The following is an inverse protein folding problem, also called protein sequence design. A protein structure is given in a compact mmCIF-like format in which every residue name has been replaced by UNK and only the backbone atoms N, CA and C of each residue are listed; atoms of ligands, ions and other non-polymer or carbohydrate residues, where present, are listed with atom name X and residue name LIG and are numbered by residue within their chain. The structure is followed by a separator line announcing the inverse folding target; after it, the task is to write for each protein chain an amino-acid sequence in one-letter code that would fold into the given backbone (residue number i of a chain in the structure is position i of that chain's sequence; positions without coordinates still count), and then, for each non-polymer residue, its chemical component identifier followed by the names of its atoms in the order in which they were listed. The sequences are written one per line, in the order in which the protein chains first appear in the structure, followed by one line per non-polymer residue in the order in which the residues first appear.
data_IF_527008071302
#
_entry.id   IF_527008071302
#
_cell.length_a   1.000
_cell.length_b   1.000
_cell.length_c   1.000
_cell.angle_alpha   90.00
_cell.angle_beta   90.00
_cell.angle_gamma   90.00
#
_symmetry.space_group_name_H-M   'P 1'
#
loop_
_entity.id
_entity.type
_entity.pdbx_description
1 polymer ?
#
# COMPACT_ATOMS: atom_id res chain seq x y z
N UNK A 1 -40.37 -9.76 75.00
CA UNK A 1 -40.49 -8.93 74.12
C UNK A 1 -39.26 -8.83 73.07
N UNK A 2 -39.67 -9.50 72.70
CA UNK A 2 -37.89 -9.57 71.03
C UNK A 2 -38.60 -8.53 69.80
N UNK A 3 -37.77 -7.85 69.95
CA UNK A 3 -38.20 -7.12 68.54
C UNK A 3 -36.84 -8.04 67.52
N UNK A 4 -37.85 -8.70 66.13
CA UNK A 4 -37.14 -8.91 64.93
C UNK A 4 -36.60 -7.59 64.28
N UNK A 5 -34.97 -7.53 64.07
CA UNK A 5 -33.64 -7.01 63.25
C UNK A 5 -34.06 -7.37 61.72
N UNK A 6 -34.66 -6.56 60.73
CA UNK A 6 -35.08 -7.36 59.91
C UNK A 6 -33.82 -6.86 58.58
N UNK A 7 -32.53 -7.57 58.34
CA UNK A 7 -32.05 -6.66 57.47
C UNK A 7 -32.08 -7.03 56.42
N UNK A 8 -32.47 -5.41 55.47
CA UNK A 8 -32.87 -5.66 53.75
C UNK A 8 -31.44 -5.55 53.26
N UNK A 9 -31.28 -6.20 52.83
CA UNK A 9 -29.99 -6.39 51.42
C UNK A 9 -30.41 -6.67 50.37
N UNK A 10 -29.86 -5.20 50.17
CA UNK A 10 -29.97 -4.35 47.97
C UNK A 10 -29.19 -5.14 47.66
N UNK A 11 -29.34 -5.65 46.92
CA UNK A 11 -28.91 -6.75 45.95
C UNK A 11 -28.24 -5.42 44.66
N UNK A 12 -27.19 -4.95 44.67
CA UNK A 12 -26.45 -4.10 43.51
C UNK A 12 -26.36 -5.50 42.32
N UNK A 13 -27.14 -5.59 41.12
CA UNK A 13 -27.26 -5.81 40.02
C UNK A 13 -26.29 -4.88 39.61
N UNK A 14 -25.53 -5.53 39.32
CA UNK A 14 -24.39 -4.83 38.08
C UNK A 14 -24.22 -5.53 36.63
N UNK A 15 -25.17 -4.55 36.17
CA UNK A 15 -25.57 -4.51 34.63
C UNK A 15 -24.17 -4.72 34.12
N UNK A 16 -23.82 -5.86 33.44
CA UNK A 16 -22.65 -6.75 32.99
C UNK A 16 -23.23 -5.59 31.29
N UNK A 17 -22.57 -4.45 31.03
CA UNK A 17 -22.61 -4.58 29.33
C UNK A 17 -22.66 -5.51 28.40
N UNK A 18 -23.27 -5.90 27.68
CA UNK A 18 -22.78 -7.25 27.04
C UNK A 18 -21.49 -7.05 25.93
N UNK A 19 -19.99 -7.08 26.53
CA UNK A 19 -18.98 -7.10 25.50
C UNK A 19 -19.21 -6.66 23.75
N UNK A 20 -19.53 -6.34 23.31
CA UNK A 20 -19.54 -6.27 21.40
C UNK A 20 -18.64 -7.03 20.89
N UNK A 21 -18.81 -8.25 20.21
CA UNK A 21 -18.13 -9.11 20.13
C UNK A 21 -17.13 -7.72 18.49
N UNK A 22 -16.19 -8.20 18.44
CA UNK A 22 -15.49 -7.00 17.89
C UNK A 22 -15.64 -7.87 16.32
N UNK A 23 -15.88 -7.11 15.54
CA UNK A 23 -16.02 -7.54 13.46
C UNK A 23 -14.28 -7.87 13.52
N UNK A 24 -14.46 -9.33 12.62
CA UNK A 24 -13.24 -9.53 11.84
C UNK A 24 -13.20 -9.21 10.95
N UNK A 25 -11.42 -8.44 10.23
CA UNK A 25 -11.08 -8.00 9.04
C UNK A 25 -10.09 -8.67 8.47
N UNK A 26 -9.41 -9.25 7.81
CA UNK A 26 -8.73 -9.65 7.19
C UNK A 26 -8.17 -8.77 6.20
N UNK A 27 -6.68 -8.45 6.86
CA UNK A 27 -6.27 -7.66 6.18
C UNK A 27 -4.94 -8.10 5.58
N UNK A 28 -4.43 -7.69 3.86
CA UNK A 28 -2.89 -7.94 3.29
C UNK A 28 -2.32 -6.66 3.05
N UNK A 29 -1.34 -6.69 3.61
CA UNK A 29 -0.03 -5.38 3.39
C UNK A 29 0.60 -6.04 2.05
N UNK A 30 -0.06 -5.43 0.56
CA UNK A 30 0.74 -5.46 -0.64
C UNK A 30 2.29 -5.65 -0.27
N UNK A 31 3.27 -5.35 0.58
CA UNK A 31 4.85 -5.41 0.75
C UNK A 31 5.61 -5.50 2.43
N UNK A 32 6.48 -5.65 2.87
CA UNK A 32 7.07 -5.57 4.17
C UNK A 32 7.87 -4.28 3.58
N UNK A 33 7.78 -4.10 5.36
CA UNK A 33 9.27 -2.93 5.69
C UNK A 33 8.70 -1.48 4.91
N UNK A 34 8.56 -1.38 4.38
CA UNK A 34 7.95 0.57 3.73
C UNK A 34 7.01 0.78 4.31
N UNK A 35 7.18 2.37 4.57
CA UNK A 35 6.75 2.66 5.49
C UNK A 35 5.00 3.65 5.48
N UNK A 36 4.40 3.24 4.02
CA UNK A 36 3.22 2.77 3.95
C UNK A 36 2.53 1.81 4.09
N UNK A 37 2.92 1.02 4.95
CA UNK A 37 2.54 0.04 5.45
C UNK A 37 2.48 -0.07 7.10
N UNK A 38 3.14 0.88 7.65
CA UNK A 38 2.74 1.26 8.61
C UNK A 38 1.64 2.03 9.62
N UNK A 39 1.07 2.51 8.86
CA UNK A 39 -0.75 3.17 9.50
C UNK A 39 -1.49 1.92 9.96
N UNK A 40 -1.95 0.61 9.26
CA UNK A 40 -2.29 -0.47 10.24
C UNK A 40 -1.80 -1.01 11.18
N UNK A 41 -0.33 -0.97 11.42
CA UNK A 41 0.47 -1.63 12.90
C UNK A 41 0.34 -0.14 13.41
N UNK A 42 0.47 0.82 13.08
CA UNK A 42 -0.02 1.85 14.39
C UNK A 42 -1.35 1.87 14.79
N UNK A 43 -2.37 0.89 14.13
CA UNK A 43 -3.57 1.03 14.32
C UNK A 43 -3.79 -0.49 15.31
N UNK A 44 -3.35 -0.95 14.85
CA UNK A 44 -2.93 -2.77 15.52
C UNK A 44 -2.59 -2.12 17.29
N UNK A 45 -1.24 -1.51 17.65
CA UNK A 45 -0.61 -1.54 18.47
C UNK A 45 -1.00 -0.41 19.29
N UNK A 46 -1.67 0.90 19.55
CA UNK A 46 -2.61 1.54 19.72
C UNK A 46 -4.11 1.34 20.15
N UNK A 47 -4.24 0.17 19.69
CA UNK A 47 -5.80 -0.31 19.99
C UNK A 47 -7.13 0.67 19.15
N UNK A 48 -6.29 1.59 18.12
CA UNK A 48 -7.31 2.21 17.02
C UNK A 48 -8.53 1.16 16.84
N UNK A 49 -7.71 -0.32 16.43
CA UNK A 49 -8.80 -0.79 15.68
C UNK A 49 -9.83 -1.47 16.64
N UNK A 50 -9.75 -1.66 17.97
CA UNK A 50 -10.39 -2.11 19.04
C UNK A 50 -11.37 -1.02 19.22
N UNK A 51 -10.92 0.42 19.42
CA UNK A 51 -11.78 1.25 19.70
C UNK A 51 -12.89 1.22 18.42
N UNK A 52 -12.58 1.20 17.35
CA UNK A 52 -13.75 1.44 16.35
C UNK A 52 -14.53 -0.14 16.02
N UNK A 53 -14.44 -1.07 16.95
CA UNK A 53 -15.23 -2.50 17.45
C UNK A 53 -14.32 -3.35 16.44
N UNK A 54 -12.96 -2.93 15.66
CA UNK A 54 -12.31 -4.03 14.66
C UNK A 54 -11.25 -4.88 15.59
N UNK A 55 -11.65 -6.54 14.87
CA UNK A 55 -10.75 -7.12 15.35
C UNK A 55 -9.95 -7.54 14.16
N UNK A 56 -8.34 -7.06 13.39
CA UNK A 56 -8.03 -6.98 11.99
C UNK A 56 -6.90 -7.71 12.47
N UNK A 57 -6.59 -8.79 11.59
CA UNK A 57 -5.39 -9.54 11.19
C UNK A 57 -4.90 -8.89 10.33
N UNK A 58 -3.44 -9.38 10.05
CA UNK A 58 -2.63 -8.51 9.21
C UNK A 58 -1.85 -9.25 8.43
N UNK A 59 -1.72 -9.91 7.73
CA UNK A 59 -0.51 -10.51 6.97
C UNK A 59 -0.03 -9.70 5.47
N UNK A 60 1.58 -10.09 5.11
CA UNK A 60 2.09 -9.98 4.18
C UNK A 60 1.75 -10.77 3.07
N UNK A 61 1.29 -10.11 2.06
CA UNK A 61 2.01 -10.42 0.20
C UNK A 61 3.36 -10.18 -0.17
N UNK A 62 3.54 -11.40 -1.07
CA UNK A 62 5.17 -10.92 -1.64
C UNK A 62 4.94 -9.86 -3.06
N UNK A 63 4.32 -8.93 -2.63
CA UNK A 63 3.88 -8.08 -3.81
C UNK A 63 2.19 -7.76 -4.36
N UNK A 64 2.02 -6.53 -4.66
CA UNK A 64 0.48 -6.12 -5.17
C UNK A 64 -0.37 -7.21 -5.87
N UNK A 65 0.40 -8.18 -6.83
CA UNK A 65 -0.24 -9.13 -7.96
C UNK A 65 -0.80 -10.41 -6.93
N UNK A 66 0.20 -10.46 -5.90
CA UNK A 66 -0.30 -11.64 -5.21
C UNK A 66 -1.22 -11.62 -4.10
N UNK A 67 -1.23 -9.90 -3.50
CA UNK A 67 -2.30 -9.69 -2.20
C UNK A 67 -3.57 -8.96 -2.71
N UNK A 68 -3.81 -9.18 -4.02
CA UNK A 68 -4.84 -8.50 -4.85
C UNK A 68 -5.48 -10.09 -5.41
N UNK A 69 -5.28 -10.89 -5.89
CA UNK A 69 -5.45 -12.21 -5.65
C UNK A 69 -5.94 -12.82 -4.61
N UNK A 70 -5.42 -12.26 -3.58
CA UNK A 70 -5.80 -12.99 -1.80
C UNK A 70 -7.57 -12.36 -1.86
N UNK A 71 -7.83 -11.10 -2.13
CA UNK A 71 -8.55 -10.37 -2.03
C UNK A 71 -9.84 -10.71 -3.65
N UNK A 72 -9.56 -10.86 -4.31
CA UNK A 72 -10.27 -11.65 -5.20
C UNK A 72 -10.74 -12.92 -5.26
N UNK A 73 -9.97 -13.64 -4.59
CA UNK A 73 -10.40 -15.06 -4.07
C UNK A 73 -11.52 -14.88 -2.94
N UNK A 74 -11.42 -13.90 -1.80
CA UNK A 74 -11.82 -13.75 -0.65
C UNK A 74 -11.19 -14.48 0.61
N UNK A 75 -10.09 -14.78 0.15
CA UNK A 75 -8.74 -15.39 1.15
C UNK A 75 -8.60 -14.08 2.08
N UNK A 76 -8.67 -12.88 1.58
CA UNK A 76 -8.48 -11.93 2.19
C UNK A 76 -9.68 -10.44 1.88
N UNK A 77 -9.94 -10.40 3.14
CA UNK A 77 -10.86 -9.01 2.71
C UNK A 77 -10.44 -7.74 2.26
N UNK A 78 -9.65 -7.15 2.63
CA UNK A 78 -9.06 -5.72 2.29
C UNK A 78 -7.73 -5.92 2.10
N UNK A 79 -6.88 -5.53 0.80
CA UNK A 79 -5.50 -5.23 0.38
C UNK A 79 -5.44 -3.64 0.92
N UNK A 80 -4.12 -3.39 1.59
CA UNK A 80 -3.78 -2.05 1.69
C UNK A 80 -2.54 -1.78 1.02
N UNK A 81 -2.21 -0.91 0.03
CA UNK A 81 -1.15 -0.72 -0.82
C UNK A 81 -1.00 -1.02 -1.78
N UNK A 82 -1.82 -1.72 -2.38
CA UNK A 82 -2.18 -2.04 -3.84
C UNK A 82 -2.03 -1.58 -5.19
N UNK A 83 -1.57 -1.88 -6.12
CA UNK A 83 -1.50 -0.75 -7.17
C UNK A 83 -2.58 -0.69 -8.03
N UNK A 84 -2.70 0.65 -8.36
CA UNK A 84 -4.27 1.15 -8.51
C UNK A 84 -4.53 0.22 -10.21
N UNK A 85 -3.26 0.39 -11.13
CA UNK A 85 -3.44 -0.41 -12.72
C UNK A 85 -3.88 -1.50 -12.47
N UNK A 86 -3.23 -2.52 -10.96
CA UNK A 86 -3.30 -4.15 -10.76
C UNK A 86 -5.45 -3.96 -10.77
N UNK A 87 -5.71 -3.09 -9.91
CA UNK A 87 -6.86 -3.20 -9.47
C UNK A 87 -7.83 -3.27 -10.23
N UNK A 88 -7.85 -1.92 -10.93
CA UNK A 88 -8.27 -1.25 -12.16
C UNK A 88 -8.66 -2.34 -13.41
N UNK A 89 -7.18 -2.92 -13.65
CA UNK A 89 -7.36 -4.01 -14.50
C UNK A 89 -8.48 -5.52 -14.46
N UNK A 90 -8.11 -5.70 -12.84
CA UNK A 90 -8.73 -6.80 -12.74
C UNK A 90 -10.39 -6.31 -12.75
N UNK A 91 -10.86 -5.38 -11.81
CA UNK A 91 -12.45 -4.78 -11.83
C UNK A 91 -12.37 -4.72 -13.66
N UNK A 92 -12.26 -4.29 -14.66
CA UNK A 92 -12.48 -4.02 -16.10
C UNK A 92 -12.53 -5.39 -16.94
N UNK A 93 -11.50 -6.49 -16.18
CA UNK A 93 -12.41 -8.46 -16.21
C UNK A 93 -13.31 -9.17 -15.21
N UNK A 94 -13.89 -8.29 -15.01
CA UNK A 94 -14.84 -8.63 -13.82
C UNK A 94 -14.72 -9.11 -12.70
N UNK A 95 -13.39 -8.94 -11.79
CA UNK A 95 -12.83 -9.35 -10.96
C UNK A 95 -13.87 -8.55 -9.29
N UNK A 96 -14.23 -9.48 -8.76
CA UNK A 96 -15.12 -8.66 -7.61
C UNK A 96 -14.29 -8.39 -6.72
N UNK A 97 -13.66 -6.44 -7.14
CA UNK A 97 -13.37 -5.68 -5.90
C UNK A 97 -13.32 -4.07 -6.35
N UNK A 98 -13.33 -3.63 -5.58
CA UNK A 98 -13.94 -2.33 -5.49
C UNK A 98 -12.44 -1.12 -4.42
N UNK A 99 -12.51 -0.19 -4.89
CA UNK A 99 -11.59 0.33 -3.89
C UNK A 99 -12.02 1.64 -2.85
N UNK A 100 -11.58 1.17 -1.78
CA UNK A 100 -12.13 2.13 -0.22
C UNK A 100 -11.35 4.06 -0.29
N UNK A 101 -10.33 3.71 -1.07
CA UNK A 101 -9.48 4.75 -1.10
C UNK A 101 -8.09 4.65 -1.62
N UNK A 102 -7.80 6.22 -2.04
CA UNK A 102 -6.00 6.35 -2.06
C UNK A 102 -5.25 5.78 -0.99
N UNK A 103 -4.40 4.93 -1.35
CA UNK A 103 -3.43 4.91 -0.60
C UNK A 103 -2.07 5.75 -0.71
N UNK A 104 -1.50 5.92 -1.52
CA UNK A 104 -0.46 6.86 -2.70
C UNK A 104 -1.15 7.61 -3.89
N UNK A 105 -0.66 8.85 -3.67
CA UNK A 105 -0.66 9.80 -4.87
C UNK A 105 1.13 9.99 -5.73
N UNK A 106 1.10 9.80 -6.81
CA UNK A 106 2.76 10.01 -7.26
C UNK A 106 3.52 8.47 -7.08
N UNK A 107 4.43 8.49 -7.46
CA UNK A 107 5.65 7.52 -7.60
C UNK A 107 6.79 8.00 -6.75
N UNK A 108 7.03 9.07 -6.03
CA UNK A 108 8.29 9.55 -5.68
C UNK A 108 9.22 8.80 -4.76
N UNK A 109 8.25 7.88 -3.86
CA UNK A 109 8.95 6.91 -2.84
C UNK A 109 9.69 5.85 -3.76
N UNK A 110 9.24 5.74 -5.43
CA UNK A 110 10.20 4.62 -5.95
C UNK A 110 11.37 5.26 -6.78
N UNK A 111 11.78 4.23 -6.64
CA UNK A 111 13.50 4.93 -7.21
C UNK A 111 14.43 3.45 -7.55
N UNK A 112 14.92 3.49 -8.89
CA UNK A 112 16.00 2.37 -9.99
C UNK A 112 17.21 2.93 -9.37
N UNK A 113 17.69 1.24 -9.08
CA UNK A 113 19.06 1.39 -8.34
C UNK A 113 20.12 0.30 -9.75
N UNK A 114 21.41 0.52 -9.78
CA UNK A 114 22.45 -0.57 -10.09
C UNK A 114 23.97 -0.32 -9.42
N UNK A 115 24.55 -1.69 -9.55
CA UNK A 115 25.73 -1.85 -8.73
C UNK A 115 26.61 -0.59 -8.89
N UNK A 116 27.45 -0.68 -8.16
CA UNK A 116 28.04 0.48 -8.13
C UNK A 116 29.03 1.06 -9.41
N UNK A 117 29.96 -0.06 -9.69
CA UNK A 117 30.58 -0.33 -10.45
C UNK A 117 30.09 -0.47 -12.12
N UNK A 118 28.70 -0.17 -12.42
CA UNK A 118 28.06 -0.22 -13.59
C UNK A 118 28.20 1.19 -14.36
N UNK A 119 28.61 0.74 -15.53
CA UNK A 119 28.59 2.41 -16.63
C UNK A 119 27.29 3.15 -16.73
N UNK A 120 26.28 2.95 -15.99
CA UNK A 120 24.84 3.09 -16.36
C UNK A 120 25.26 4.45 -15.21
N UNK A 121 24.76 5.90 -15.36
CA UNK A 121 24.69 7.00 -14.76
C UNK A 121 22.79 7.33 -14.54
N UNK A 122 21.93 7.21 -15.19
CA UNK A 122 20.78 7.63 -15.21
C UNK A 122 20.37 6.54 -15.98
N UNK A 123 18.66 7.03 -15.95
CA UNK A 123 17.67 6.26 -16.68
C UNK A 123 17.84 6.30 -18.49
N UNK A 124 18.52 7.22 -19.30
CA UNK A 124 19.27 7.91 -20.50
C UNK A 124 20.03 7.02 -20.94
N UNK A 125 20.89 6.02 -19.69
CA UNK A 125 22.13 5.30 -20.05
C UNK A 125 21.37 4.12 -20.53
N UNK A 126 20.14 3.53 -19.88
CA UNK A 126 20.10 2.54 -20.15
C UNK A 126 19.58 2.33 -21.72
N UNK A 127 20.45 0.79 -22.19
CA UNK A 127 20.33 0.01 -23.53
C UNK A 127 18.93 -0.73 -23.42
N UNK A 128 18.81 -0.79 -25.10
CA UNK A 128 17.66 -2.40 -25.00
C UNK A 128 17.99 -3.54 -24.19
N UNK A 129 19.15 -3.79 -24.27
CA UNK A 129 20.07 -5.46 -23.54
C UNK A 129 19.96 -5.29 -21.77
N UNK A 130 20.20 -3.77 -21.53
CA UNK A 130 19.77 -3.62 -20.07
C UNK A 130 19.09 -4.22 -18.83
N UNK A 131 17.22 -3.90 -19.47
CA UNK A 131 16.65 -4.16 -18.61
C UNK A 131 15.88 -3.26 -17.73
N UNK A 132 14.54 -2.76 -17.69
CA UNK A 132 14.18 -2.22 -16.65
C UNK A 132 13.55 -3.04 -15.65
N UNK A 133 13.78 -2.79 -14.13
CA UNK A 133 13.55 -3.47 -13.65
C UNK A 133 11.65 -2.92 -13.26
N UNK A 134 10.91 -4.26 -12.65
CA UNK A 134 9.88 -3.82 -12.00
C UNK A 134 9.57 -4.86 -11.46
N UNK A 135 8.04 -5.00 -10.62
CA UNK A 135 8.08 -5.90 -9.19
C UNK A 135 6.88 -7.04 -10.51
N UNK A 136 6.02 -7.14 -11.09
CA UNK A 136 5.29 -7.97 -11.79
C UNK A 136 3.84 -7.06 -12.02
N UNK A 137 3.05 -7.59 -13.43
CA UNK A 137 2.81 -6.74 -14.26
C UNK A 137 1.25 -6.42 -13.80
N UNK A 138 0.78 -5.36 -13.51
CA UNK A 138 0.00 -4.18 -12.65
C UNK A 138 0.14 -4.08 -11.16
N UNK A 139 1.47 -4.25 -10.65
CA UNK A 139 2.53 -3.82 -9.88
C UNK A 139 2.22 -2.29 -9.82
N UNK A 140 2.57 -0.99 -8.97
CA UNK A 140 2.69 0.10 -9.05
C UNK A 140 4.06 0.20 -9.97
N UNK A 141 4.98 -0.33 -9.50
CA UNK A 141 6.35 -0.11 -10.54
C UNK A 141 6.29 -0.89 -12.37
N UNK A 142 5.31 -1.18 -12.11
CA UNK A 142 4.81 -2.00 -13.70
C UNK A 142 4.11 -0.46 -14.38
N UNK A 143 3.09 -0.04 -13.64
CA UNK A 143 2.64 1.34 -13.60
C UNK A 143 4.27 2.76 -14.07
N UNK A 144 4.83 2.66 -13.05
CA UNK A 144 6.03 3.71 -13.11
C UNK A 144 6.61 3.30 -14.35
N UNK A 145 7.24 2.24 -14.44
CA UNK A 145 8.38 1.74 -15.72
C UNK A 145 7.78 2.30 -17.18
N UNK A 146 6.07 1.84 -16.88
CA UNK A 146 5.89 2.23 -18.20
C UNK A 146 5.42 3.72 -18.83
N UNK A 147 5.78 4.90 -17.62
CA UNK A 147 5.51 5.55 -17.59
C UNK A 147 7.20 6.37 -17.88
N UNK A 148 7.66 6.05 -17.23
CA UNK A 148 9.12 6.58 -17.41
C UNK A 148 9.95 5.91 -18.93
N UNK A 149 9.39 4.90 -19.38
CA UNK A 149 10.08 4.44 -20.85
C UNK A 149 9.35 5.64 -21.36
N UNK A 150 7.84 5.61 -21.41
CA UNK A 150 7.18 6.60 -22.47
C UNK A 150 7.63 8.67 -22.18
N UNK A 151 8.04 8.72 -21.08
CA UNK A 151 8.40 10.39 -20.70
C UNK A 151 10.01 10.54 -21.22
N UNK A 152 10.54 9.37 -20.98
CA UNK A 152 12.29 9.78 -20.80
C UNK A 152 12.57 8.88 -22.17
N UNK A 153 11.94 8.21 -23.17
CA UNK A 153 12.14 7.67 -24.12
C UNK A 153 13.66 6.71 -24.05
N UNK A 154 13.40 5.62 -22.62
CA UNK A 154 14.03 4.50 -22.25
C UNK A 154 14.05 3.49 -23.82
N UNK A 155 15.04 3.50 -24.19
CA UNK A 155 15.14 1.72 -25.27
C UNK A 155 15.10 0.67 -24.36
N UNK A 156 15.55 0.32 -22.98
CA UNK A 156 15.44 -0.81 -22.57
C UNK A 156 13.67 -1.06 -21.88
N UNK A 157 13.98 -2.65 -22.20
CA UNK A 157 12.92 -3.70 -21.94
C UNK A 157 12.67 -3.80 -21.02
N UNK A 158 11.39 -3.71 -20.28
CA UNK A 158 10.77 -4.07 -18.61
C UNK A 158 11.34 -5.39 -18.29
N UNK A 159 11.79 -6.13 -17.19
CA UNK A 159 11.91 -7.03 -16.70
C UNK A 159 11.48 -7.13 -15.39
N UNK A 160 10.80 -8.09 -15.57
CA UNK A 160 9.68 -8.69 -13.89
C UNK A 160 10.86 -9.40 -13.00
N UNK A 161 11.35 -8.75 -12.03
CA UNK A 161 11.94 -9.41 -11.31
C UNK A 161 11.81 -9.92 -10.01
N UNK A 162 10.34 -9.49 -9.47
CA UNK A 162 9.46 -9.66 -8.08
C UNK A 162 9.48 -8.17 -7.17
N UNK A 163 9.49 -8.81 -5.94
CA UNK A 163 9.67 -7.58 -4.60
C UNK A 163 11.04 -7.52 -4.39
N UNK A 164 11.06 -6.16 -3.93
CA UNK A 164 12.19 -5.48 -3.78
C UNK A 164 13.58 -6.41 -3.17
N UNK A 165 13.41 -7.37 -2.51
CA UNK A 165 14.39 -8.45 -2.20
C UNK A 165 14.95 -9.06 -2.69
N UNK A 166 14.09 -10.05 -3.99
CA UNK A 166 14.15 -10.64 -5.00
C UNK A 166 14.96 -9.33 -6.30
N UNK A 167 14.34 -8.46 -6.12
CA UNK A 167 15.35 -7.68 -7.45
C UNK A 167 16.68 -7.08 -6.80
N UNK A 168 16.94 -7.32 -5.65
CA UNK A 168 18.12 -6.93 -4.75
C UNK A 168 19.13 -8.17 -5.43
N UNK A 169 18.55 -9.23 -4.93
CA UNK A 169 19.48 -10.70 -5.19
C UNK A 169 19.50 -11.05 -6.55
N UNK A 170 18.62 -10.49 -7.48
CA UNK A 170 18.66 -10.40 -9.11
C UNK A 170 19.56 -9.18 -9.71
N UNK A 171 20.24 -8.23 -8.96
CA UNK A 171 21.30 -6.82 -9.72
C UNK A 171 22.18 -7.46 -8.96
N UNK A 172 22.20 -7.77 -7.61
CA UNK A 172 23.82 -8.34 -6.88
C UNK A 172 24.29 -9.29 -7.71
N UNK A 173 23.81 -10.44 -7.68
CA UNK A 173 24.44 -11.90 -8.74
C UNK A 173 25.06 -11.37 -10.31
N UNK A 174 24.24 -10.72 -10.60
CA UNK A 174 24.35 -9.85 -12.08
C UNK A 174 23.35 -10.20 -13.10
N UNK A 175 22.28 -10.56 -12.51
CA UNK A 175 21.01 -11.67 -13.56
C UNK A 175 20.61 -10.51 -14.17
N UNK A 176 20.32 -9.39 -13.46
CA UNK A 176 19.43 -8.20 -14.50
C UNK A 176 20.60 -6.62 -14.16
N UNK A 177 20.57 -6.18 -14.96
CA UNK A 177 21.11 -4.25 -14.78
C UNK A 177 20.60 -4.03 -13.84
N UNK A 178 19.38 -3.41 -13.49
CA UNK A 178 18.66 -2.93 -12.81
C UNK A 178 18.01 -3.29 -11.73
N UNK A 179 18.19 -2.79 -10.54
CA UNK A 179 17.08 -3.19 -9.55
C UNK A 179 16.18 -1.76 -9.13
N UNK A 180 15.12 -2.01 -8.39
CA UNK A 180 14.39 -1.26 -7.69
C UNK A 180 13.71 -1.52 -7.02
N UNK A 181 13.44 -0.27 -6.00
CA UNK A 181 13.48 -0.19 -4.15
C UNK A 181 12.59 1.41 -4.03
N UNK A 182 12.38 1.09 -2.95
CA UNK A 182 11.72 2.42 -2.41
C UNK A 182 12.03 2.22 -0.60
N UNK A 183 12.31 3.62 -0.33
CA UNK A 183 13.28 3.74 1.24
C UNK A 183 11.85 3.21 2.15
N UNK A 184 13.04 2.22 3.25
CA UNK A 184 14.07 2.63 3.32
C UNK A 184 14.96 1.47 3.13
N UNK A 185 14.69 0.70 2.15
CA UNK A 185 15.32 -0.70 1.85
C UNK A 185 16.53 -0.13 0.72
N UNK A 186 17.52 -0.87 1.34
CA UNK A 186 18.65 -1.17 0.59
C UNK A 186 19.96 0.29 0.96
N UNK A 187 19.76 0.75 2.12
CA UNK A 187 20.43 1.75 2.56
C UNK A 187 22.04 1.17 3.01
N UNK A 188 21.98 -0.06 3.21
CA UNK A 188 23.54 -0.94 3.50
C UNK A 188 23.84 -0.69 2.34
N UNK A 189 23.15 -0.73 0.96
CA UNK A 189 24.13 -0.88 -0.10
C UNK A 189 24.52 0.12 -0.52
N UNK A 190 23.94 1.13 -0.52
CA UNK A 190 23.87 2.63 -0.36
C UNK A 190 25.36 3.27 0.09
N UNK A 191 25.02 3.20 1.78
CA UNK A 191 26.15 3.35 2.93
C UNK A 191 27.16 2.49 2.22
N UNK A 192 27.66 1.15 1.91
CA UNK A 192 28.73 0.70 1.95
C UNK A 192 29.03 0.83 0.40
N UNK A 193 28.42 1.93 -0.34
CA UNK A 193 29.02 2.53 -2.18
C UNK A 193 29.06 1.07 -2.54
N UNK A 194 27.83 -0.17 -2.37
CA UNK A 194 27.82 -1.43 -3.75
C UNK A 194 27.21 -1.23 -4.31
N UNK A 195 25.82 -0.14 -4.11
CA UNK A 195 25.24 0.08 -5.43
C UNK A 195 24.80 1.58 -5.40
N UNK A 196 24.12 2.24 -6.68
CA UNK A 196 23.72 3.59 -6.42
C UNK A 196 22.15 4.08 -7.09
N UNK A 197 21.88 4.72 -6.73
CA UNK A 197 20.50 5.22 -7.40
C UNK A 197 20.63 5.67 -8.26
N UNK A 198 20.27 5.60 -9.96
CA UNK A 198 20.59 5.99 -11.04
C UNK A 198 18.70 7.30 -11.47
N UNK A 199 17.84 6.72 -10.72
CA UNK A 199 16.45 7.70 -10.99
C UNK A 199 15.90 7.60 -9.98
N UNK A 200 14.77 8.64 -9.77
CA UNK A 200 13.35 7.86 -9.19
C UNK A 200 11.95 7.97 -10.07
N UNK A 201 11.23 7.44 -9.39
CA UNK A 201 9.59 7.77 -9.86
C UNK A 201 8.98 9.12 -10.41
N UNK A 202 9.56 10.18 -9.39
CA UNK A 202 9.40 11.47 -10.34
C UNK A 202 9.92 12.17 -11.47
N UNK A 203 10.43 11.46 -11.70
CA UNK A 203 10.87 11.58 -13.40
C UNK A 203 9.85 11.17 -14.60
N UNK A 204 8.93 10.57 -14.49
CA UNK A 204 7.58 10.21 -14.52
C UNK A 204 6.77 11.42 -14.51
N UNK A 205 6.79 12.67 -14.48
CA UNK A 205 5.62 14.01 -14.23
C UNK A 205 4.56 13.41 -14.64
N UNK A 206 4.11 12.98 -15.53
CA UNK A 206 2.50 12.24 -15.95
C UNK A 206 1.91 11.39 -15.02
N UNK A 207 2.55 11.04 -13.71
CA UNK A 207 2.06 10.17 -12.86
C UNK A 207 2.30 11.39 -11.46
N UNK A 208 2.20 12.41 -11.68
CA UNK A 208 2.06 13.92 -10.32
C UNK A 208 0.72 13.78 -9.65
N UNK A 209 0.42 13.84 -8.63
CA UNK A 209 -0.59 13.64 -8.00
C UNK A 209 -2.20 12.38 -8.49
N UNK A 210 -1.53 11.31 -9.11
CA UNK A 210 -1.95 10.29 -9.87
C UNK A 210 -2.09 9.44 -8.48
N UNK A 211 -3.55 8.86 -8.52
CA UNK A 211 -3.65 7.92 -7.00
C UNK A 211 -2.70 6.64 -7.65
N UNK A 212 -1.47 5.88 -7.55
CA UNK A 212 -0.97 4.66 -7.90
C UNK A 212 -1.00 3.71 -7.32
N UNK A 213 -1.12 3.84 -5.68
CA UNK A 213 -1.94 2.90 -5.05
C UNK A 213 -3.04 2.69 -4.06
N UNK A 214 -4.07 1.92 -4.21
CA UNK A 214 -4.97 2.16 -3.35
C UNK A 214 -5.24 1.35 -2.45
N UNK A 215 -6.36 1.20 -1.50
CA UNK A 215 -6.85 0.41 -0.54
C UNK A 215 -8.36 -0.32 -1.13
N UNK A 216 -8.39 -1.86 -1.34
CA UNK A 216 -9.22 -2.19 -2.06
C UNK A 216 -9.77 -3.46 -1.85
N UNK A 217 -11.00 -3.74 -1.56
CA UNK A 217 -11.76 -4.33 -0.73
C UNK A 217 -12.50 -5.60 -1.63
N UNK A 218 -12.44 -6.79 -1.22
CA UNK A 218 -13.48 -7.44 -2.04
C UNK A 218 -15.07 -7.25 -2.13
N UNK A 219 -15.89 -7.16 -3.32
CA UNK A 219 -17.12 -6.36 -3.42
C UNK A 219 -18.06 -7.38 -2.80
N UNK A 220 -17.70 -8.75 -2.46
CA UNK A 220 -18.80 -9.36 -2.11
C UNK A 220 -18.72 -9.13 -0.63
N UNK A 221 -17.64 -9.61 -0.02
CA UNK A 221 -17.21 -9.12 1.36
C UNK A 221 -17.79 -7.43 1.56
N UNK A 222 -17.72 -6.56 0.91
CA UNK A 222 -17.99 -5.10 0.92
C UNK A 222 -19.52 -4.97 0.93
N UNK A 223 -20.19 -5.76 0.37
CA UNK A 223 -21.94 -5.56 0.07
C UNK A 223 -22.50 -6.43 1.23
N UNK A 224 -21.89 -7.19 1.95
CA UNK A 224 -21.94 -7.83 3.68
C UNK A 224 -21.41 -6.67 4.81
N UNK A 225 -20.58 -6.26 4.49
CA UNK A 225 -19.73 -5.90 5.47
C UNK A 225 -19.76 -3.89 5.70
N UNK A 226 -20.80 -2.73 4.80
CA UNK A 226 -20.33 -1.70 4.46
C UNK A 226 -20.05 -0.59 5.94
N UNK A 227 -20.63 -1.35 7.14
CA UNK A 227 -20.53 -0.69 8.65
C UNK A 227 -19.07 -0.56 8.56
N UNK A 228 -18.90 -2.10 8.72
CA UNK A 228 -17.34 -2.94 9.02
C UNK A 228 -16.10 -2.11 8.43
N UNK A 229 -16.54 -2.08 7.26
CA UNK A 229 -15.45 -1.66 6.05
C UNK A 229 -15.39 0.18 6.54
N UNK A 230 -16.41 1.01 6.85
CA UNK A 230 -16.80 2.32 6.97
C UNK A 230 -15.73 2.31 8.59
N UNK A 231 -15.92 1.71 9.22
CA UNK A 231 -15.32 1.98 10.64
C UNK A 231 -13.93 1.78 10.56
N UNK A 232 -13.63 0.50 9.66
CA UNK A 232 -12.19 0.79 9.35
C UNK A 232 -11.62 1.59 8.55
N UNK A 233 -12.10 1.99 7.82
CA UNK A 233 -11.39 3.47 6.85
C UNK A 233 -11.21 4.87 7.35
N UNK A 234 -12.08 4.53 8.38
CA UNK A 234 -12.16 5.83 9.61
C UNK A 234 -10.93 5.57 10.85
N UNK A 235 -10.97 4.06 11.36
CA UNK A 235 -9.75 3.98 12.49
C UNK A 235 -8.38 3.63 11.41
N UNK A 236 -8.26 3.85 9.65
CA UNK A 236 -7.03 4.27 9.05
C UNK A 236 -6.73 5.22 9.11
N UNK A 237 -7.74 6.05 9.00
CA UNK A 237 -7.19 7.86 8.67
C UNK A 237 -6.97 7.66 9.84
N UNK A 238 -7.67 7.78 11.69
CA UNK A 238 -7.25 8.05 12.69
C UNK A 238 -5.82 7.75 12.65
N UNK A 239 -5.77 6.49 12.61
CA UNK A 239 -3.98 5.74 13.05
C UNK A 239 -3.11 6.13 11.34
N UNK A 240 -3.39 6.86 10.51
CA UNK A 240 -2.24 7.59 9.64
C UNK A 240 -1.62 8.75 10.30
N UNK A 241 -2.73 9.60 10.69
CA UNK A 241 -2.44 10.98 11.61
C UNK A 241 -1.55 10.23 12.44
N UNK A 242 -1.92 9.64 13.34
CA UNK A 242 -0.90 9.03 14.64
C UNK A 242 0.44 8.89 13.97
N UNK A 243 0.38 7.68 13.30
CA UNK A 243 1.55 7.61 12.27
C UNK A 243 2.50 8.55 11.68
N UNK A 244 1.99 9.57 11.51
CA UNK A 244 2.78 11.17 11.22
C UNK A 244 3.05 11.63 12.28
N UNK A 245 2.28 12.00 13.59
CA UNK A 245 2.64 12.91 14.68
C UNK A 245 3.33 12.23 15.64
N UNK A 246 3.39 11.06 15.60
CA UNK A 246 4.06 10.42 17.35
C UNK A 246 5.06 9.48 17.01
N UNK A 247 6.37 10.14 16.59
CA UNK A 247 7.90 9.70 16.80
C UNK A 247 7.95 8.23 17.58
N UNK A 248 7.05 7.90 18.30
CA UNK A 248 7.08 6.48 18.99
C UNK A 248 6.81 5.44 18.17
N UNK A 249 5.95 5.99 16.97
CA UNK A 249 5.27 5.09 15.92
C UNK A 249 6.62 4.61 14.94
N UNK A 250 7.24 5.94 14.51
CA UNK A 250 8.78 5.53 13.70
C UNK A 250 10.03 4.71 14.39
N UNK A 251 10.08 5.01 15.35
CA UNK A 251 10.68 3.73 16.36
C UNK A 251 10.01 2.82 16.52
N UNK A 252 8.87 2.77 16.83
CA UNK A 252 8.11 0.80 16.84
C UNK A 252 8.90 0.97 14.96
N UNK A 253 8.12 1.17 14.30
CA UNK A 253 8.94 0.60 12.98
C UNK A 253 9.74 -0.14 12.51
N UNK A 254 11.00 1.01 13.04
CA UNK A 254 12.61 0.36 12.98
C UNK A 254 12.40 -0.50 14.22
N UNK A 255 12.22 -0.31 15.09
CA UNK A 255 11.96 -1.86 15.80
C UNK A 255 11.75 -3.07 15.43
N UNK A 256 10.38 -2.98 14.97
CA UNK A 256 9.76 -4.19 14.29
C UNK A 256 10.55 -4.75 12.93
N UNK A 257 10.99 -4.18 12.19
CA UNK A 257 11.79 -4.11 11.12
C UNK A 257 13.82 -4.30 11.45
N UNK A 258 13.66 -4.52 12.59
CA UNK A 258 15.09 -3.92 12.65
C UNK A 258 16.30 -2.60 11.66
N UNK A 259 15.27 -1.85 11.19
CA UNK A 259 16.03 -1.04 10.88
C UNK A 259 16.52 -0.09 11.44
N UNK A 260 17.88 1.47 10.69
CA UNK A 260 18.42 2.92 11.62
C UNK A 260 17.14 3.47 12.00
N UNK A 261 17.05 3.61 13.10
CA UNK A 261 15.74 4.71 13.21
C UNK A 261 15.99 5.73 12.43
N UNK A 262 17.38 6.78 12.36
CA UNK A 262 18.33 7.66 11.82
C UNK A 262 17.71 7.81 10.64
N UNK A 263 17.88 6.45 9.75
CA UNK A 263 17.24 6.52 8.77
C UNK A 263 16.00 6.46 7.89
N UNK A 264 15.35 5.85 9.11
CA UNK A 264 13.46 5.35 8.82
C UNK A 264 12.99 6.86 9.08
N UNK A 265 13.64 7.82 10.03
CA UNK A 265 13.08 9.17 10.29
C UNK A 265 13.01 10.04 8.65
N UNK A 266 13.96 10.13 8.57
CA UNK A 266 13.98 10.88 6.90
C UNK A 266 13.21 10.58 5.57
N UNK A 267 12.54 9.14 6.05
CA UNK A 267 11.71 8.58 4.76
C UNK A 267 10.37 9.08 5.20
N UNK A 268 10.18 9.05 5.99
CA UNK A 268 8.58 10.04 6.70
C UNK A 268 8.98 11.40 5.90
N UNK A 269 9.88 12.60 5.54
CA UNK A 269 9.68 13.38 5.40
C UNK A 269 9.32 13.56 3.62
N UNK A 270 9.93 12.41 3.23
CA UNK A 270 9.69 11.76 1.45
C UNK A 270 8.79 11.86 1.25
N UNK A 271 7.74 11.41 2.20
CA UNK A 271 6.29 10.67 1.77
C UNK A 271 5.12 11.69 2.67
N UNK A 272 4.96 13.08 1.68
CA UNK A 272 4.30 13.97 2.40
C UNK A 272 3.15 13.14 2.81
N UNK A 273 2.39 13.61 4.17
CA UNK A 273 0.95 13.21 4.59
C UNK A 273 -0.27 13.33 3.69
N UNK A 274 -0.07 14.86 2.85
CA UNK A 274 -1.20 14.74 1.94
C UNK A 274 -1.20 13.88 0.71
N UNK A 275 0.34 13.13 0.51
CA UNK A 275 -0.10 12.44 -0.53
C UNK A 275 -0.94 11.00 -0.12
N UNK A 276 -0.84 10.39 1.09
CA UNK A 276 -1.23 9.69 1.37
C UNK A 276 -2.79 9.25 1.92
N UNK A 277 -3.45 10.59 1.84
CA UNK A 277 -4.79 10.89 2.59
C UNK A 277 -5.95 9.47 1.53
N UNK A 278 -6.53 9.80 2.09
CA UNK A 278 -7.50 8.43 1.72
C UNK A 278 -8.44 9.07 0.03
N UNK A 279 -8.75 10.21 0.64
CA UNK A 279 -9.45 10.96 -0.48
C UNK A 279 -8.57 12.26 -1.34
N UNK A 280 -8.89 12.49 -2.31
CA UNK A 280 -9.77 11.81 -3.65
C UNK A 280 -8.64 10.61 -3.96
N UNK A 281 -9.46 9.90 -4.81
CA UNK A 281 -8.98 9.01 -5.76
C UNK A 281 -8.74 9.44 -6.61
N UNK A 282 -7.54 10.21 -6.75
CA UNK A 282 -7.65 11.11 -8.28
C UNK A 282 -6.95 10.49 -9.94
N UNK A 283 -7.65 11.05 -10.38
CA UNK A 283 -7.04 10.72 -11.75
C UNK A 283 -6.77 9.19 -12.11
N UNK A 284 -7.87 8.49 -11.99
CA UNK A 284 -7.81 6.96 -12.55
C UNK A 284 -8.07 6.78 -14.01
N UNK A 285 -8.47 8.14 -14.82
CA UNK A 285 -8.37 7.89 -16.11
C UNK A 285 -7.07 7.99 -16.63
N UNK A 286 -5.61 8.11 -15.88
CA UNK A 286 -4.43 7.71 -16.50
C UNK A 286 -4.14 6.30 -16.18
N UNK A 287 -4.57 5.75 -15.13
CA UNK A 287 -4.51 4.46 -15.13
C UNK A 287 -5.22 3.59 -16.19
N UNK A 288 -6.75 3.74 -16.49
CA UNK A 288 -7.46 3.10 -17.20
C UNK A 288 -6.53 3.33 -18.65
N UNK A 289 -6.51 4.81 -19.38
CA UNK A 289 -5.70 4.62 -20.51
C UNK A 289 -4.64 4.25 -20.42
N UNK A 290 -3.51 3.75 -19.41
CA UNK A 290 -2.32 2.90 -19.66
C UNK A 290 -2.71 1.54 -19.38
N UNK A 291 -3.85 1.22 -19.02
CA UNK A 291 -4.56 -0.36 -19.07
C UNK A 291 -4.44 -0.72 -20.45
N UNK A 292 -5.19 0.24 -20.95
CA UNK A 292 -6.05 0.22 -22.42
C UNK A 292 -4.52 0.00 -23.21
N UNK A 293 -3.91 1.22 -23.14
CA UNK A 293 -2.29 0.91 -24.41
C UNK A 293 -1.41 -0.15 -23.89
N UNK A 294 -1.99 -0.74 -22.36
CA UNK A 294 -0.84 -1.85 -22.17
C UNK A 294 -1.58 -3.32 -22.31
N UNK A 295 -2.90 -3.47 -23.33
CA UNK A 295 -3.71 -4.19 -23.58
C UNK A 295 -4.14 -5.06 -21.93
N UNK A 296 -4.11 -4.41 -20.62
CA UNK A 296 -4.60 -5.60 -19.55
C UNK A 296 -6.08 -5.08 -19.31
N UNK A 297 -6.60 -4.29 -20.13
CA UNK A 297 -8.23 -4.04 -20.65
C UNK A 297 -8.43 -4.08 -21.78
N UNK A 298 -9.44 -4.72 -22.37
CA UNK A 298 -9.71 -4.49 -23.71
C UNK A 298 -10.33 -3.43 -24.31
N UNK A 299 -11.02 -2.51 -23.59
CA UNK A 299 -12.05 -1.56 -23.59
C UNK A 299 -11.39 -0.47 -22.85
N UNK A 300 -11.70 0.93 -22.84
CA UNK A 300 -10.89 1.89 -21.52
C UNK A 300 -12.80 1.56 -20.59
N UNK A 301 -12.43 1.80 -19.27
CA UNK A 301 -13.60 1.88 -18.90
C UNK A 301 -14.57 2.87 -18.81
N UNK A 302 -15.65 2.84 -18.69
CA UNK A 302 -16.68 4.22 -18.98
C UNK A 302 -16.07 5.07 -17.51
N UNK A 303 -16.79 6.82 -17.48
CA UNK A 303 -16.62 7.08 -16.32
C UNK A 303 -17.75 6.16 -15.28
N UNK A 304 -18.84 6.10 -15.97
CA UNK A 304 -19.78 5.13 -14.61
C UNK A 304 -18.62 4.23 -14.11
N UNK A 305 -18.39 3.03 -14.90
CA UNK A 305 -18.08 1.61 -14.80
C UNK A 305 -16.95 2.28 -13.18
N UNK A 306 -15.84 3.96 -13.81
CA UNK A 306 -14.49 3.97 -12.70
C UNK A 306 -15.76 4.59 -11.32
N UNK A 307 -16.82 5.36 -11.53
CA UNK A 307 -17.34 5.49 -10.10
C UNK A 307 -17.87 4.40 -9.60
N UNK A 308 -18.60 3.13 -10.33
CA UNK A 308 -19.09 2.37 -9.71
C UNK A 308 -17.63 1.36 -8.54
N UNK A 309 -16.67 1.40 -9.33
CA UNK A 309 -15.39 0.82 -8.83
C UNK A 309 -15.05 1.20 -7.44
N UNK A 310 -15.10 3.04 -7.35
CA UNK A 310 -14.54 3.17 -5.96
C UNK A 310 -15.75 3.53 -4.96
N UNK A 311 -15.78 3.06 -3.79
CA UNK A 311 -16.73 3.19 -2.79
C UNK A 311 -16.08 3.58 -1.58
N UNK A 312 -15.95 5.04 -1.79
CA UNK A 312 -15.42 6.10 -0.67
C UNK A 312 -16.42 5.65 0.74
N UNK A 313 -15.60 5.37 1.37
CA UNK A 313 -16.18 5.03 2.81
C UNK A 313 -16.26 6.51 3.93
N UNK A 314 -16.67 7.85 3.67
CA UNK A 314 -16.98 8.61 4.48
C UNK A 314 -15.42 8.67 5.16
N UNK A 315 -14.14 9.15 3.99
CA UNK A 315 -12.72 9.19 5.37
C UNK A 315 -12.71 10.92 5.18
N UNK A 316 -13.87 12.00 5.59
CA UNK A 316 -13.61 12.67 5.99
C UNK A 316 -13.49 12.71 7.78
N UNK A 317 -12.48 13.37 8.16
CA UNK A 317 -12.37 13.42 9.67
C UNK A 317 -13.29 13.78 10.44
#
# INVERSE_FOLDING_TARGET
MLKKLMFLTAGLAVLASPALALDKVRLVNSTKVIFETEPPYTALETGIFKKHGLDVSIIHGSGGADSLQAVITGSQDIVWGNGALGVLSAYGRGAPVRVLGSNIRGVGDLYWYVKADSPIKSFKDLKESDGLAYSRPGSTTDLASIALIKALGIKAKKVSVGGPAAARTQLMSGQVATGWGTYPLNQDLFSENKARIIGTGTEAAQLNGVTIRVIAANANWLEKNRDVAKRFMQAMAEALKVTYTDDSRIRSWAKRWKLNYDQVKVVVKQIPYEWTTFDPVAKLDVNNQIAFDTKKIKKLLTPAQLKEMVHLMGNKP
#
